data_IF_776923931553
#
_entry.id   IF_776923931553
#
_cell.length_a   1.000
_cell.length_b   1.000
_cell.length_c   1.000
_cell.angle_alpha   90.00
_cell.angle_beta   90.00
_cell.angle_gamma   90.00
#
_symmetry.space_group_name_H-M   'P 1'
#
loop_
_entity.id
_entity.type
_entity.pdbx_description
1 polymer ?
#
# COMPACT_ATOMS: atom_id res chain seq x y z
N UNK A 1 -47.32 -66.20 -17.55
CA UNK A 1 -45.98 -65.46 -16.56
C UNK A 1 -44.93 -64.05 -17.25
N UNK A 2 -45.04 -62.92 -16.80
CA UNK A 2 -44.41 -61.79 -16.69
C UNK A 2 -43.63 -61.55 -17.50
N UNK A 3 -43.43 -60.62 -18.72
CA UNK A 3 -43.51 -59.01 -18.35
C UNK A 3 -41.63 -58.92 -18.58
N UNK A 4 -41.09 -58.33 -19.57
CA UNK A 4 -41.49 -56.71 -19.86
C UNK A 4 -40.70 -56.46 -21.52
N UNK A 5 -41.84 -55.40 -21.71
CA UNK A 5 -41.14 -54.40 -23.29
C UNK A 5 -40.41 -53.68 -22.34
N UNK A 6 -39.41 -52.76 -23.36
CA UNK A 6 -38.63 -51.53 -23.31
C UNK A 6 -38.23 -51.27 -24.78
N UNK A 7 -38.86 -50.43 -25.57
CA UNK A 7 -39.28 -49.30 -26.61
C UNK A 7 -37.87 -48.68 -26.23
N UNK A 8 -37.14 -48.63 -27.42
CA UNK A 8 -35.71 -47.53 -27.61
C UNK A 8 -36.28 -46.83 -29.00
N UNK A 9 -36.61 -45.50 -28.81
CA UNK A 9 -36.85 -44.32 -29.70
C UNK A 9 -36.48 -42.95 -29.52
N UNK A 10 -36.06 -42.27 -29.86
CA UNK A 10 -35.04 -40.88 -29.67
C UNK A 10 -34.09 -40.61 -29.18
N UNK A 11 -33.08 -39.87 -29.88
CA UNK A 11 -33.28 -38.70 -30.47
C UNK A 11 -31.44 -38.57 -31.39
N UNK A 12 -31.72 -38.60 -32.73
CA UNK A 12 -30.90 -37.74 -33.24
C UNK A 12 -30.93 -36.18 -33.35
N UNK A 13 -31.06 -35.41 -32.78
CA UNK A 13 -31.63 -34.10 -32.74
C UNK A 13 -30.00 -33.29 -31.84
N UNK A 14 -29.42 -32.88 -33.42
CA UNK A 14 -28.63 -31.75 -33.67
C UNK A 14 -27.64 -30.91 -32.92
N UNK A 15 -26.47 -32.09 -32.85
CA UNK A 15 -25.06 -30.79 -32.49
C UNK A 15 -25.23 -29.45 -33.18
N UNK A 16 -26.08 -28.56 -33.44
CA UNK A 16 -25.64 -27.27 -33.50
C UNK A 16 -24.92 -26.43 -32.08
N UNK A 17 -23.67 -26.69 -33.19
CA UNK A 17 -22.41 -26.19 -32.19
C UNK A 17 -22.70 -24.37 -31.33
N UNK A 18 -22.63 -24.76 -30.53
CA UNK A 18 -22.74 -23.10 -29.57
C UNK A 18 -21.00 -22.86 -30.04
N UNK A 19 -20.43 -21.90 -30.79
CA UNK A 19 -19.41 -21.23 -30.64
C UNK A 19 -19.17 -20.29 -29.51
N UNK A 20 -18.82 -20.88 -28.94
CA UNK A 20 -18.66 -20.25 -27.46
C UNK A 20 -17.52 -18.93 -27.68
N UNK A 21 -17.87 -17.81 -27.96
CA UNK A 21 -16.21 -17.06 -27.99
C UNK A 21 -15.85 -17.14 -26.83
N UNK A 22 -14.51 -17.51 -26.73
CA UNK A 22 -13.86 -17.22 -25.47
C UNK A 22 -13.26 -15.91 -26.19
N UNK A 23 -14.13 -14.87 -24.84
CA UNK A 23 -13.47 -13.52 -24.65
C UNK A 23 -11.80 -13.84 -23.55
N UNK A 24 -11.07 -14.14 -24.38
CA UNK A 24 -9.75 -14.24 -23.19
C UNK A 24 -10.14 -13.15 -22.10
N UNK A 25 -10.20 -13.48 -21.23
CA UNK A 25 -10.60 -12.44 -20.00
C UNK A 25 -9.30 -11.98 -20.00
N UNK A 26 -8.76 -10.77 -20.32
CA UNK A 26 -7.46 -10.03 -20.08
C UNK A 26 -6.85 -10.68 -18.86
N UNK A 27 -6.06 -11.19 -18.52
CA UNK A 27 -5.12 -11.39 -17.01
C UNK A 27 -5.14 -9.82 -16.67
N UNK A 28 -6.08 -9.50 -16.08
CA UNK A 28 -5.52 -8.62 -15.00
C UNK A 28 -4.21 -8.74 -13.62
N UNK A 29 -3.28 -8.32 -14.10
CA UNK A 29 -1.74 -8.34 -13.53
C UNK A 29 -2.07 -8.58 -12.13
N UNK A 30 -1.73 -9.58 -11.47
CA UNK A 30 -1.39 -9.92 -10.02
C UNK A 30 -0.70 -8.53 -9.14
N UNK A 31 -1.12 -7.44 -8.78
CA UNK A 31 -0.23 -6.53 -8.25
C UNK A 31 0.81 -7.19 -7.41
N UNK A 32 2.27 -6.44 -7.86
CA UNK A 32 3.24 -6.87 -7.35
C UNK A 32 2.98 -6.83 -5.92
N UNK A 33 4.17 -7.94 -5.44
CA UNK A 33 3.68 -7.64 -3.48
C UNK A 33 5.02 -6.83 -2.89
N UNK A 34 5.79 -6.98 -3.87
CA UNK A 34 7.19 -5.70 -3.52
C UNK A 34 7.10 -4.41 -4.61
N UNK A 35 7.32 -3.53 -3.70
CA UNK A 35 7.37 -1.91 -4.18
C UNK A 35 8.91 -1.39 -3.70
N UNK A 36 9.37 -0.66 -4.45
CA UNK A 36 10.36 0.30 -4.00
C UNK A 36 9.16 1.96 -3.98
N UNK A 37 9.62 2.37 -2.28
CA UNK A 37 9.05 3.63 -2.21
C UNK A 37 10.28 4.77 -1.71
N UNK A 38 10.25 5.91 -2.22
CA UNK A 38 11.19 7.07 -2.59
C UNK A 38 10.96 8.09 -1.61
N UNK A 39 10.91 8.19 -0.35
CA UNK A 39 10.57 9.43 0.35
C UNK A 39 11.43 10.55 -0.57
N UNK A 40 10.28 11.58 -0.34
CA UNK A 40 10.82 12.88 -0.99
C UNK A 40 10.77 14.56 -0.39
N UNK A 41 9.65 14.36 0.76
CA UNK A 41 9.30 15.77 0.98
C UNK A 41 8.13 15.27 2.29
N UNK A 42 7.98 15.93 3.19
CA UNK A 42 7.16 16.51 4.05
C UNK A 42 7.24 17.92 4.45
N UNK A 43 5.98 17.80 4.89
CA UNK A 43 5.06 19.07 5.73
C UNK A 43 4.75 19.20 7.77
N UNK A 44 6.07 19.76 8.21
CA UNK A 44 5.49 19.97 9.34
C UNK A 44 4.02 20.08 9.89
N UNK A 45 3.62 19.61 10.79
CA UNK A 45 2.25 20.66 11.08
C UNK A 45 2.39 22.23 12.19
N UNK A 46 2.87 21.94 12.84
CA UNK A 46 3.38 22.94 13.71
C UNK A 46 4.30 23.93 12.67
N UNK A 47 4.09 25.16 12.77
CA UNK A 47 5.06 26.68 12.16
C UNK A 47 6.11 26.72 12.70
N UNK A 48 6.77 26.33 14.03
CA UNK A 48 7.90 26.70 14.35
C UNK A 48 8.84 25.64 13.82
N UNK A 49 8.14 24.49 13.22
CA UNK A 49 8.79 23.19 13.22
C UNK A 49 9.11 23.13 11.59
N UNK A 50 8.39 24.33 10.70
CA UNK A 50 8.17 24.54 9.40
C UNK A 50 9.70 25.75 8.96
N UNK A 51 9.81 26.45 10.30
CA UNK A 51 10.78 27.36 10.02
C UNK A 51 11.94 26.93 10.54
N UNK A 52 12.33 26.11 11.37
CA UNK A 52 13.21 25.97 12.03
C UNK A 52 13.48 24.13 11.50
N UNK A 53 12.90 23.14 11.03
CA UNK A 53 13.34 22.02 10.62
C UNK A 53 13.64 21.63 9.08
N UNK A 54 14.18 20.58 9.26
CA UNK A 54 13.91 19.94 7.88
C UNK A 54 12.82 19.67 7.00
N UNK A 55 12.46 19.82 6.25
CA UNK A 55 11.33 19.40 4.83
C UNK A 55 11.65 18.50 4.07
N UNK A 56 12.77 18.14 3.45
CA UNK A 56 13.57 17.70 2.64
C UNK A 56 13.61 16.30 2.99
N UNK A 57 12.73 15.24 2.82
CA UNK A 57 13.19 14.13 3.23
C UNK A 57 13.41 12.78 2.77
N UNK A 58 14.36 12.86 1.87
CA UNK A 58 15.03 11.97 0.72
C UNK A 58 15.17 10.88 1.10
N UNK A 59 15.01 9.96 0.83
CA UNK A 59 15.07 8.30 1.27
C UNK A 59 14.53 7.40 0.49
N UNK A 60 14.88 6.28 0.64
CA UNK A 60 14.58 4.73 -0.36
C UNK A 60 14.41 3.40 0.71
N UNK A 61 13.36 3.36 0.37
CA UNK A 61 13.12 2.14 1.40
C UNK A 61 11.81 0.87 -0.01
N UNK A 62 11.76 -0.72 0.99
CA UNK A 62 11.18 -1.19 0.32
C UNK A 62 9.63 -1.31 1.26
N UNK A 63 8.20 -2.01 0.23
CA UNK A 63 7.35 -2.42 0.66
C UNK A 63 6.87 -3.67 0.81
N UNK A 64 6.99 -4.77 1.47
CA UNK A 64 5.88 -5.92 1.04
C UNK A 64 4.50 -6.01 1.82
N UNK A 65 4.12 -6.43 0.79
CA UNK A 65 2.25 -6.51 0.75
C UNK A 65 1.98 -8.45 1.27
N UNK A 66 1.68 -8.56 2.44
CA UNK A 66 1.52 -9.86 3.17
C UNK A 66 0.31 -10.26 2.54
N UNK A 67 -0.91 -9.27 2.68
CA UNK A 67 -1.97 -9.31 2.40
C UNK A 67 -2.85 -8.21 1.78
N UNK A 68 -4.12 -8.00 1.34
CA UNK A 68 -4.57 -7.31 0.56
C UNK A 68 -4.72 -4.93 1.66
N UNK A 69 -4.13 -5.83 3.08
CA UNK A 69 -4.84 -4.95 4.26
C UNK A 69 -3.12 -4.96 5.20
N UNK A 70 -2.20 -5.75 4.57
CA UNK A 70 -0.87 -5.36 5.77
C UNK A 70 -0.32 -5.79 5.40
N UNK A 71 0.94 -4.97 5.63
CA UNK A 71 2.45 -5.30 5.08
C UNK A 71 3.62 -4.62 5.76
N UNK A 72 4.85 -4.49 5.11
CA UNK A 72 5.62 -4.34 6.61
C UNK A 72 6.73 -3.63 5.29
N UNK A 73 7.21 -2.58 6.09
CA UNK A 73 8.08 -1.06 5.12
C UNK A 73 9.34 -1.23 6.03
N UNK A 74 10.66 -1.15 5.20
CA UNK A 74 12.05 -0.94 5.62
C UNK A 74 12.45 -0.02 5.11
N UNK A 75 13.67 0.80 5.59
CA UNK A 75 14.21 1.99 4.84
C UNK A 75 14.83 2.76 5.54
N UNK A 76 15.43 4.21 4.88
CA UNK A 76 16.26 4.76 5.13
C UNK A 76 16.45 6.60 4.77
N UNK A 77 15.72 7.19 5.48
CA UNK A 77 15.55 8.77 4.91
C UNK A 77 16.50 10.11 5.41
N UNK A 78 16.48 11.30 5.15
CA UNK A 78 17.03 12.23 5.74
C UNK A 78 15.74 12.86 6.63
N UNK A 79 15.53 12.93 7.85
CA UNK A 79 15.22 13.40 8.99
C UNK A 79 14.90 14.51 9.18
N UNK A 80 14.01 15.21 9.96
CA UNK A 80 13.72 16.82 10.27
C UNK A 80 14.60 17.17 10.91
N UNK A 81 16.17 16.68 11.30
CA UNK A 81 17.12 17.04 11.91
C UNK A 81 18.50 17.28 11.22
N UNK A 82 17.86 16.62 9.23
CA UNK A 82 19.43 16.68 8.88
C UNK A 82 19.95 14.97 8.96
N UNK A 83 19.71 14.18 9.55
CA UNK A 83 20.15 13.13 9.94
C UNK A 83 20.09 11.69 9.03
N UNK A 84 20.45 10.91 8.42
CA UNK A 84 19.83 9.57 8.14
C UNK A 84 18.96 8.97 9.39
N UNK A 85 18.60 8.71 8.80
CA UNK A 85 17.36 7.84 9.82
C UNK A 85 17.21 6.76 9.34
N UNK A 86 16.80 4.87 9.85
CA UNK A 86 16.43 3.96 9.16
C UNK A 86 15.20 3.53 9.65
N UNK A 87 14.91 3.34 9.09
CA UNK A 87 13.16 2.54 9.71
C UNK A 87 12.52 0.89 9.43
N UNK A 88 11.91 0.90 10.18
CA UNK A 88 11.03 -0.85 10.06
C UNK A 88 9.89 -0.49 10.42
N UNK A 89 8.44 -0.78 9.95
CA UNK A 89 7.58 -0.34 10.06
C UNK A 89 6.15 -1.86 9.55
N UNK A 90 5.39 -2.03 10.61
CA UNK A 90 3.96 -2.86 10.04
C UNK A 90 3.06 -2.07 9.73
N UNK A 91 2.51 -1.91 8.37
CA UNK A 91 1.21 -1.76 8.02
C UNK A 91 0.11 -2.13 7.52
N UNK A 92 -1.41 -1.61 8.37
CA UNK A 92 -2.30 -1.73 8.53
C UNK A 92 -3.02 -1.22 7.53
N UNK A 93 -3.63 -1.32 6.58
CA UNK A 93 -4.48 -0.60 5.95
C UNK A 93 -6.52 -1.10 5.09
N UNK A 94 -7.23 -1.52 6.59
CA UNK A 94 -8.27 -1.89 6.42
C UNK A 94 -9.54 -1.21 5.25
N UNK A 95 -9.32 0.15 4.73
CA UNK A 95 -10.15 1.01 4.24
C UNK A 95 -9.73 0.79 2.97
N UNK A 96 -10.68 0.40 2.17
CA UNK A 96 -10.43 0.43 0.35
C UNK A 96 -11.76 1.43 -0.47
N UNK A 97 -10.89 2.48 -0.96
CA UNK A 97 -12.17 2.78 -1.96
C UNK A 97 -11.75 2.44 -3.52
N UNK A 98 -12.26 2.01 -4.21
CA UNK A 98 -12.09 1.92 -5.50
C UNK A 98 -12.58 3.28 -6.58
N UNK A 99 -11.18 4.36 -7.07
CA UNK A 99 -11.42 5.18 -7.90
C UNK A 99 -11.47 5.00 -9.41
N UNK A 100 -12.09 6.43 -9.91
CA UNK A 100 -12.45 6.09 -11.67
C UNK A 100 -10.77 6.28 -11.81
N UNK A 101 -10.77 5.73 -12.96
CA UNK A 101 -8.73 5.79 -14.32
C UNK A 101 -8.43 4.36 -13.64
N UNK A 102 -8.93 3.56 -12.50
CA UNK A 102 -8.07 2.44 -11.94
C UNK A 102 -6.99 2.80 -11.40
N UNK A 103 -7.67 3.31 -10.29
CA UNK A 103 -7.07 3.98 -9.02
C UNK A 103 -7.49 3.33 -8.42
N UNK A 104 -6.44 3.49 -6.75
CA UNK A 104 -7.57 2.54 -5.63
C UNK A 104 -6.68 3.29 -4.54
N UNK A 105 -7.55 3.91 -3.65
CA UNK A 105 -7.28 4.27 -2.27
C UNK A 105 -7.39 3.34 -0.86
N UNK A 106 -5.90 2.74 -0.59
CA UNK A 106 -6.15 2.44 1.12
C UNK A 106 -5.70 3.74 2.43
N UNK A 107 -6.45 3.37 3.23
CA UNK A 107 -6.05 4.02 4.18
C UNK A 107 -6.26 2.97 5.66
N UNK A 108 -5.29 3.61 6.43
CA UNK A 108 -5.32 3.42 7.65
C UNK A 108 -3.93 3.78 8.41
N UNK A 109 -2.56 2.55 9.38
CA UNK A 109 -1.58 3.02 9.87
C UNK A 109 -1.04 2.15 9.59
N UNK A 110 0.38 2.76 10.73
CA UNK A 110 1.62 2.04 10.34
C UNK A 110 2.34 2.41 11.85
N UNK A 111 2.80 1.45 12.55
CA UNK A 111 3.63 0.94 13.63
C UNK A 111 5.64 0.18 13.67
N UNK A 112 5.82 1.26 14.13
CA UNK A 112 7.19 0.05 13.81
C UNK A 112 8.35 1.02 14.74
N UNK A 113 9.54 1.23 14.26
CA UNK A 113 10.92 1.06 14.72
C UNK A 113 11.50 2.59 13.72
N UNK A 114 12.01 3.56 14.26
CA UNK A 114 12.72 4.97 13.61
C UNK A 114 14.19 5.01 14.36
N UNK A 115 15.25 5.17 13.92
CA UNK A 115 16.65 5.67 14.08
C UNK A 115 16.71 7.33 14.29
N UNK A 116 18.11 8.03 14.71
CA UNK A 116 18.53 8.90 14.31
C UNK A 116 17.34 10.61 14.75
N UNK A 117 16.79 9.66 16.24
CA UNK A 117 15.77 10.88 17.72
C UNK A 117 16.93 10.91 18.52
N UNK A 118 16.62 11.60 19.44
CA UNK A 118 17.16 11.78 20.95
C UNK A 118 15.95 11.79 21.76
N UNK A 119 16.02 12.41 23.12
CA UNK A 119 14.64 11.72 23.53
C UNK A 119 13.99 13.18 23.89
N UNK A 120 15.05 14.29 23.49
CA UNK A 120 14.28 15.82 23.76
C UNK A 120 13.28 16.09 22.04
N UNK A 121 14.08 15.06 21.12
CA UNK A 121 13.35 15.53 19.91
C UNK A 121 12.40 14.47 19.62
N UNK A 122 12.05 13.36 20.00
CA UNK A 122 10.83 12.58 20.21
C UNK A 122 10.63 11.46 21.49
N UNK A 123 10.66 12.25 22.22
CA UNK A 123 10.10 10.93 23.77
C UNK A 123 9.84 9.74 23.31
N UNK A 124 9.34 9.01 22.54
CA UNK A 124 8.73 7.72 22.42
C UNK A 124 9.65 6.77 21.37
N UNK A 125 10.59 7.53 21.16
CA UNK A 125 11.94 6.96 20.16
C UNK A 125 12.37 5.39 20.95
N UNK A 126 12.59 3.98 20.17
CA UNK A 126 12.67 4.37 18.79
C UNK A 126 11.45 4.10 18.65
N UNK A 127 9.92 3.85 19.24
CA UNK A 127 9.01 4.14 18.51
C UNK A 127 8.11 5.24 17.70
N UNK A 128 7.24 4.43 16.81
CA UNK A 128 7.18 5.43 15.88
C UNK A 128 5.70 4.91 15.35
N UNK A 129 4.20 5.92 15.24
CA UNK A 129 3.17 5.23 14.85
C UNK A 129 2.82 6.54 13.77
N UNK A 130 1.99 6.18 12.86
CA UNK A 130 1.72 7.73 11.83
C UNK A 130 0.38 6.61 11.39
N UNK A 131 -0.63 7.34 10.69
CA UNK A 131 -1.93 7.20 9.84
C UNK A 131 -1.11 7.43 8.62
N UNK A 132 -1.25 6.10 7.69
CA UNK A 132 -1.34 5.97 6.48
C UNK A 132 -2.22 5.93 5.27
N UNK A 133 -2.11 6.31 4.36
CA UNK A 133 -2.95 6.58 2.86
C UNK A 133 -1.83 6.21 2.06
N UNK A 134 -2.24 5.23 1.01
CA UNK A 134 -1.82 4.69 0.22
C UNK A 134 -2.80 4.94 -1.18
N UNK A 135 -2.44 5.40 -2.63
CA UNK A 135 -2.59 5.94 -3.68
C UNK A 135 -2.06 5.01 -4.84
N UNK A 136 -3.26 3.93 -5.62
CA UNK A 136 -2.28 3.13 -6.52
C UNK A 136 -2.75 3.15 -7.37
N UNK A 137 -1.97 2.73 -8.52
CA UNK A 137 -2.90 2.34 -10.09
C UNK A 137 -2.90 0.91 -10.20
N UNK A 138 -3.67 0.38 -11.13
CA UNK A 138 -3.81 -1.05 -11.74
C UNK A 138 -2.86 -2.12 -11.81
N UNK A 139 -1.56 -0.91 -12.31
CA UNK A 139 -0.21 -1.55 -12.14
C UNK A 139 0.65 -1.14 -10.88
N UNK A 140 0.10 -1.16 -9.66
CA UNK A 140 1.12 -0.43 -8.36
C UNK A 140 1.78 0.29 -8.48
N UNK A 141 2.02 1.26 -9.26
CA UNK A 141 2.80 2.42 -9.22
C UNK A 141 2.04 3.70 -8.61
N UNK A 142 2.15 4.56 -7.49
CA UNK A 142 1.45 5.35 -7.08
C UNK A 142 1.99 6.43 -5.34
N UNK A 143 1.72 6.53 -4.84
CA UNK A 143 2.05 7.30 -3.92
C UNK A 143 1.86 7.16 -2.38
N UNK A 144 2.32 7.46 -0.82
CA UNK A 144 1.80 7.27 0.22
C UNK A 144 2.44 8.28 0.79
N UNK A 145 1.16 8.86 1.63
CA UNK A 145 1.16 10.15 2.77
C UNK A 145 1.15 9.32 4.00
N UNK A 146 2.31 9.59 4.75
CA UNK A 146 2.47 9.29 6.03
C UNK A 146 2.28 10.20 6.66
N UNK A 147 0.96 10.38 8.46
CA UNK A 147 0.67 11.34 9.17
C UNK A 147 0.94 10.86 9.92
N UNK A 148 2.38 11.27 10.77
CA UNK A 148 2.70 11.59 12.21
C UNK A 148 1.89 12.45 13.12
N UNK A 149 1.54 12.26 13.66
CA UNK A 149 0.77 13.12 14.99
C UNK A 149 1.76 14.13 15.52
N UNK A 150 1.20 15.14 16.51
CA UNK A 150 1.65 15.83 17.10
C UNK A 150 1.77 15.15 18.33
N UNK A 151 2.76 15.07 19.24
CA UNK A 151 3.22 14.51 20.59
C UNK A 151 3.92 15.67 21.65
N UNK A 152 3.07 16.01 22.66
CA UNK A 152 3.84 17.03 23.10
C UNK A 152 3.91 18.48 22.53
N UNK A 153 5.43 18.51 23.12
CA UNK A 153 6.62 19.24 22.10
C UNK A 153 6.78 19.14 20.79
N UNK A 154 6.92 17.56 20.35
CA UNK A 154 7.39 17.16 18.95
C UNK A 154 6.53 17.81 18.05
N UNK A 155 6.81 18.07 16.91
CA UNK A 155 6.29 18.57 15.43
C UNK A 155 5.97 17.18 15.14
N UNK A 156 4.51 16.37 14.74
CA UNK A 156 3.99 15.67 13.42
C UNK A 156 4.21 16.36 11.99
N UNK A 157 4.17 15.55 11.11
CA UNK A 157 4.44 16.30 10.11
C UNK A 157 3.63 14.90 8.83
N UNK A 158 3.30 15.59 8.01
CA UNK A 158 3.35 15.25 6.42
C UNK A 158 3.98 14.43 5.62
N UNK A 159 4.50 13.03 5.21
CA UNK A 159 5.24 13.01 4.28
C UNK A 159 5.26 12.39 3.09
N UNK A 160 5.35 12.31 1.92
CA UNK A 160 5.25 12.17 0.76
C UNK A 160 6.24 10.87 0.34
N UNK A 161 5.87 9.92 -0.19
CA UNK A 161 6.56 8.69 -0.72
C UNK A 161 6.46 8.34 -2.37
N UNK A 162 6.95 8.43 -3.05
CA UNK A 162 6.66 7.66 -4.78
C UNK A 162 6.80 6.20 -4.38
N UNK A 163 5.98 5.68 -5.01
CA UNK A 163 5.93 4.02 -5.26
C UNK A 163 5.82 3.71 -6.57
N UNK A 164 7.03 2.90 -6.46
CA UNK A 164 7.28 1.60 -7.67
C UNK A 164 7.11 0.40 -7.73
N UNK A 165 6.13 -0.32 -8.60
CA UNK A 165 5.96 -1.87 -7.89
C UNK A 165 7.36 -2.51 -8.73
N UNK A 166 7.91 -3.70 -7.97
CA UNK A 166 8.78 -4.56 -8.42
C UNK A 166 8.26 -6.07 -8.93
N UNK A 167 8.61 -5.68 -10.13
CA UNK A 167 7.35 -7.24 -10.82
C UNK A 167 9.27 -8.02 -11.31
#
# INVERSE_FOLDING_TARGET
MHRNLTIIALALAAALGTTQAAHAAASTPTPSRWALDISTTSYHTRQWARDSLNQDNPGLGFEYHCTPNSGFAAGFYKNSYSRTSVYAVATYTPLHISLPAGLSVAAGGLVGVISGYTSAEAPDRPLMAAALVEVRSSQGYGINLVAVPNAGQSAGFIGLQLVIPLT
#
